data_IF_710166746131
#
_entry.id   IF_710166746131
#
_cell.length_a   1.000
_cell.length_b   1.000
_cell.length_c   1.000
_cell.angle_alpha   90.00
_cell.angle_beta   90.00
_cell.angle_gamma   90.00
#
_symmetry.space_group_name_H-M   'P 1'
#
loop_
_entity.id
_entity.type
_entity.pdbx_description
1 polymer ?
#
# COMPACT_ATOMS: atom_id res chain seq x y z
N UNK A 1 -10.57 27.33 -29.91
CA UNK A 1 -11.09 26.57 -28.88
C UNK A 1 -10.31 26.81 -27.75
N UNK A 2 -10.65 27.14 -26.62
CA UNK A 2 -9.72 27.49 -25.50
C UNK A 2 -9.67 26.10 -24.46
N UNK A 3 -8.64 25.75 -24.26
CA UNK A 3 -8.25 24.21 -23.55
C UNK A 3 -9.15 24.39 -22.38
N UNK A 4 -9.88 23.38 -21.82
CA UNK A 4 -10.52 23.03 -20.30
C UNK A 4 -9.09 23.42 -19.69
N UNK A 5 -10.01 23.84 -18.41
CA UNK A 5 -9.13 24.15 -17.68
C UNK A 5 -8.59 22.87 -16.53
N UNK A 6 -7.14 22.69 -16.38
CA UNK A 6 -6.78 21.04 -16.01
C UNK A 6 -7.44 20.96 -14.79
N UNK A 7 -7.83 20.03 -14.53
CA UNK A 7 -8.60 19.64 -13.25
C UNK A 7 -7.75 18.33 -12.93
N UNK A 8 -6.46 18.19 -12.34
CA UNK A 8 -5.48 17.38 -12.01
C UNK A 8 -6.14 16.68 -10.25
N UNK A 9 -6.15 15.67 -10.19
CA UNK A 9 -6.13 15.09 -8.97
C UNK A 9 -5.43 15.40 -7.88
N UNK A 10 -6.20 16.65 -7.51
CA UNK A 10 -5.19 17.24 -6.08
C UNK A 10 -4.72 16.10 -4.85
N UNK A 11 -3.45 15.21 -5.16
CA UNK A 11 -2.79 14.65 -4.15
C UNK A 11 -2.44 15.51 -3.12
N UNK A 12 -2.49 15.09 -2.03
CA UNK A 12 -2.26 16.33 -0.82
C UNK A 12 -0.39 16.01 -0.78
N UNK A 13 -0.22 16.60 -0.58
CA UNK A 13 1.30 16.64 0.05
C UNK A 13 1.74 15.53 0.97
N UNK A 14 0.71 16.20 2.60
CA UNK A 14 0.49 15.08 2.98
C UNK A 14 0.62 13.47 2.89
N UNK A 15 -0.24 13.23 1.63
CA UNK A 15 -0.34 12.15 1.72
C UNK A 15 0.63 11.55 0.59
N UNK A 16 1.62 11.94 0.06
CA UNK A 16 2.85 11.82 -0.34
C UNK A 16 3.17 11.68 0.94
N UNK A 17 3.99 12.04 1.86
CA UNK A 17 4.83 12.02 2.52
C UNK A 17 4.76 10.97 3.53
N UNK A 18 2.97 10.56 3.77
CA UNK A 18 2.68 9.51 4.66
C UNK A 18 2.97 8.41 3.73
N UNK A 19 2.69 8.25 2.79
CA UNK A 19 2.78 7.19 1.70
C UNK A 19 4.78 7.08 2.16
N UNK A 20 5.68 8.19 1.87
CA UNK A 20 7.05 7.91 1.83
C UNK A 20 7.30 7.01 3.50
N UNK A 21 6.41 7.26 4.60
CA UNK A 21 7.04 7.05 5.59
C UNK A 21 6.86 5.58 5.96
N UNK A 22 5.41 4.79 5.39
CA UNK A 22 4.74 4.27 4.96
C UNK A 22 5.81 3.15 4.24
N UNK A 23 6.36 3.28 3.41
CA UNK A 23 7.14 3.18 2.48
C UNK A 23 8.69 2.53 3.00
N UNK A 24 9.27 3.61 3.69
CA UNK A 24 10.21 3.52 4.83
C UNK A 24 9.99 1.81 5.58
N UNK A 25 8.93 2.33 5.82
CA UNK A 25 8.54 1.16 7.86
C UNK A 25 8.45 -0.44 6.99
N UNK A 26 7.87 -0.36 5.19
CA UNK A 26 7.98 -1.96 4.96
C UNK A 26 8.89 -2.08 4.10
N UNK A 27 9.86 -1.22 3.54
CA UNK A 27 11.06 -1.89 3.27
C UNK A 27 12.08 -2.40 4.83
N UNK A 28 11.98 -1.33 5.83
CA UNK A 28 12.86 -2.06 6.99
C UNK A 28 12.20 -3.46 7.25
N UNK A 29 10.70 -3.41 7.55
CA UNK A 29 9.91 -4.86 7.79
C UNK A 29 10.92 -5.69 7.05
N UNK A 30 10.74 -5.53 5.57
CA UNK A 30 11.29 -6.69 4.96
C UNK A 30 12.79 -7.11 4.91
N UNK A 31 13.91 -5.86 5.52
CA UNK A 31 15.24 -6.31 5.69
C UNK A 31 15.65 -7.05 7.05
N UNK A 32 14.27 -6.19 8.18
CA UNK A 32 14.48 -7.03 9.30
C UNK A 32 13.94 -8.34 8.99
N UNK A 33 13.02 -8.98 8.50
CA UNK A 33 13.24 -10.45 7.98
C UNK A 33 14.07 -11.49 7.39
N UNK A 34 14.55 -10.79 6.23
CA UNK A 34 15.87 -10.73 5.33
C UNK A 34 16.40 -10.21 5.50
N UNK A 35 17.99 -10.23 6.25
CA UNK A 35 18.97 -9.61 6.18
C UNK A 35 19.64 -9.12 4.64
N UNK A 36 19.68 -8.19 4.08
CA UNK A 36 20.19 -7.52 2.75
C UNK A 36 18.84 -7.71 1.60
N UNK A 37 17.55 -7.57 2.31
CA UNK A 37 16.66 -7.41 1.10
C UNK A 37 15.69 -9.03 0.40
N UNK A 38 15.07 -8.59 -0.04
CA UNK A 38 15.12 -9.74 -1.24
C UNK A 38 15.88 -9.22 -2.80
N UNK A 39 16.86 -10.25 -3.10
CA UNK A 39 17.73 -10.58 -4.04
C UNK A 39 16.51 -10.76 -5.53
N UNK A 40 17.22 -10.18 -6.27
CA UNK A 40 16.96 -10.82 -7.73
C UNK A 40 17.43 -11.47 -8.68
N UNK A 41 17.09 -12.43 -9.45
CA UNK A 41 18.14 -12.49 -10.58
C UNK A 41 18.28 -11.54 -11.49
N UNK A 42 19.44 -11.57 -12.02
CA UNK A 42 19.85 -10.48 -12.48
C UNK A 42 19.79 -10.56 -14.38
N UNK A 43 19.40 -11.80 -14.57
CA UNK A 43 18.78 -11.88 -16.00
C UNK A 43 17.63 -11.56 -16.05
N UNK A 44 16.77 -12.51 -15.32
CA UNK A 44 15.26 -12.10 -15.47
C UNK A 44 14.60 -11.15 -14.87
N UNK A 45 15.16 -10.56 -13.65
CA UNK A 45 14.60 -9.74 -12.77
C UNK A 45 13.61 -10.20 -11.93
N UNK A 46 13.69 -11.55 -11.68
CA UNK A 46 12.73 -12.24 -10.97
C UNK A 46 13.51 -12.23 -9.73
N UNK A 47 12.22 -11.89 -8.47
CA UNK A 47 12.47 -11.58 -7.39
C UNK A 47 13.01 -13.14 -6.62
N UNK A 48 14.12 -13.17 -5.68
CA UNK A 48 14.47 -14.57 -5.43
C UNK A 48 14.63 -14.49 -3.70
N UNK A 49 13.36 -14.24 -2.90
CA UNK A 49 13.23 -14.39 -1.33
C UNK A 49 13.27 -15.77 -0.79
N UNK A 50 13.77 -15.40 0.58
CA UNK A 50 14.25 -16.70 0.91
C UNK A 50 12.84 -17.64 1.66
N UNK A 51 12.95 -18.66 2.21
CA UNK A 51 11.72 -19.53 2.80
C UNK A 51 11.20 -18.63 3.27
N UNK A 52 12.15 -17.84 5.19
CA UNK A 52 11.34 -17.63 5.91
C UNK A 52 10.76 -16.21 5.38
N UNK A 53 11.21 -15.30 4.15
CA UNK A 53 10.84 -14.35 3.20
C UNK A 53 9.05 -14.95 3.38
N UNK A 54 9.23 -16.06 2.51
CA UNK A 54 8.11 -16.62 1.86
C UNK A 54 7.07 -17.42 3.02
N UNK A 55 7.36 -17.63 3.96
CA UNK A 55 6.58 -18.21 4.79
C UNK A 55 6.11 -16.56 5.76
N UNK A 56 6.94 -15.68 5.67
CA UNK A 56 6.22 -14.38 6.16
C UNK A 56 5.37 -13.61 5.66
N UNK A 57 5.72 -13.77 4.20
CA UNK A 57 4.61 -13.53 3.45
C UNK A 57 3.40 -13.84 3.07
N UNK A 58 3.28 -15.65 3.11
CA UNK A 58 2.15 -16.18 3.37
C UNK A 58 1.07 -15.89 4.48
N UNK A 59 1.97 -15.97 5.64
CA UNK A 59 1.05 -15.71 6.92
C UNK A 59 0.56 -14.09 7.04
N UNK A 60 1.13 -13.08 6.39
CA UNK A 60 0.82 -11.80 6.20
C UNK A 60 -0.81 -11.65 5.43
N UNK A 61 -0.67 -12.35 4.40
CA UNK A 61 -2.00 -12.60 3.62
C UNK A 61 -3.12 -13.22 4.35
N UNK A 62 -2.38 -14.51 4.74
CA UNK A 62 -3.80 -14.56 5.85
C UNK A 62 -4.53 -14.30 6.63
N UNK A 63 -3.32 -13.28 7.67
CA UNK A 63 -3.84 -12.36 8.46
C UNK A 63 -4.51 -10.50 7.68
N UNK A 64 -4.35 -10.65 6.58
CA UNK A 64 -4.91 -9.80 6.18
C UNK A 64 -6.16 -9.72 5.86
N UNK A 65 -6.82 -11.78 4.92
CA UNK A 65 -8.01 -11.76 4.76
C UNK A 65 -9.01 -11.85 5.72
N UNK A 66 -8.20 -12.43 6.97
CA UNK A 66 -8.79 -12.82 8.23
C UNK A 66 -9.21 -11.08 8.64
N UNK A 67 -8.07 -10.06 8.61
CA UNK A 67 -8.56 -8.79 9.07
C UNK A 67 -9.80 -7.99 8.41
N UNK A 68 -9.93 -8.44 7.04
CA UNK A 68 -11.08 -8.08 5.91
C UNK A 68 -11.97 -8.84 6.55
N UNK A 69 -12.35 -9.99 6.73
CA UNK A 69 -13.21 -10.28 6.97
C UNK A 69 -13.62 -10.23 8.55
N UNK A 70 -13.20 -9.67 9.27
CA UNK A 70 -13.50 -8.95 10.57
C UNK A 70 -14.02 -7.50 10.21
N UNK A 71 -13.61 -6.76 9.30
CA UNK A 71 -14.36 -5.36 9.29
C UNK A 71 -15.88 -5.73 8.78
N UNK A 72 -16.26 -7.08 8.28
CA UNK A 72 -17.44 -7.47 7.61
C UNK A 72 -18.56 -6.66 8.63
N UNK A 73 -18.22 -6.60 10.16
CA UNK A 73 -19.51 -6.36 11.44
C UNK A 73 -19.04 -4.86 12.03
N UNK A 74 -18.20 -3.97 11.17
CA UNK A 74 -17.99 -2.24 11.23
C UNK A 74 -19.21 -2.44 10.59
N UNK A 75 -19.81 -1.26 11.53
CA UNK A 75 -21.35 -0.73 11.10
C UNK A 75 -20.97 0.52 10.12
N UNK A 76 -22.25 0.50 9.42
CA UNK A 76 -21.78 1.16 8.15
C UNK A 76 -20.80 2.92 8.11
N UNK A 77 -20.06 2.37 7.99
CA UNK A 77 -19.53 3.82 7.59
C UNK A 77 -19.61 4.71 6.32
N UNK A 78 -19.60 5.85 6.40
CA UNK A 78 -19.72 6.43 5.21
C UNK A 78 -18.36 5.98 4.14
N UNK A 79 -19.06 5.86 3.02
CA UNK A 79 -17.79 5.02 2.00
C UNK A 79 -16.47 5.98 1.90
N UNK A 80 -16.31 7.52 2.39
CA UNK A 80 -15.65 7.82 2.45
C UNK A 80 -14.31 8.48 3.89
N UNK A 81 -14.86 7.86 5.00
CA UNK A 81 -14.07 8.31 6.79
C UNK A 81 -12.96 7.23 6.26
N UNK A 82 -12.26 7.94 6.68
CA UNK A 82 -10.18 6.89 6.86
C UNK A 82 -10.88 6.40 8.36
N UNK A 83 -9.54 4.99 8.35
CA UNK A 83 -9.78 4.34 9.29
C UNK A 83 -9.51 4.30 10.53
N UNK A 84 -10.07 4.69 11.57
CA UNK A 84 -9.60 5.47 12.76
C UNK A 84 -8.22 4.55 13.33
N UNK A 85 -7.52 5.47 14.44
CA UNK A 85 -5.86 4.30 14.43
C UNK A 85 -6.53 3.30 15.13
N UNK A 86 -7.46 2.60 16.26
CA UNK A 86 -7.52 1.54 16.44
C UNK A 86 -7.75 0.39 15.59
N UNK A 87 -8.20 0.84 14.62
CA UNK A 87 -8.63 -0.32 13.33
C UNK A 87 -7.68 -0.29 12.28
N UNK A 88 -6.65 0.39 12.49
CA UNK A 88 -5.22 -0.20 11.23
C UNK A 88 -4.45 -1.46 12.23
N UNK A 89 -4.31 -2.10 10.92
CA UNK A 89 -3.88 -3.43 11.15
C UNK A 89 -2.48 -3.27 11.46
N UNK A 90 -1.87 -4.39 11.94
CA UNK A 90 -0.55 -4.74 11.88
C UNK A 90 -0.09 -4.68 10.67
N UNK A 91 1.71 -3.69 10.60
CA UNK A 91 2.53 -3.24 9.00
C UNK A 91 2.77 -4.43 8.55
N UNK A 92 2.70 -5.76 8.43
CA UNK A 92 2.51 -6.45 7.65
C UNK A 92 1.35 -7.03 7.21
N UNK A 93 0.41 -7.07 7.53
CA UNK A 93 -0.85 -6.26 6.84
C UNK A 93 -1.41 -5.35 5.80
N UNK A 94 -0.72 -3.69 6.64
CA UNK A 94 -1.13 -2.92 5.89
C UNK A 94 0.21 -2.79 4.75
N UNK A 95 1.15 -3.90 4.61
CA UNK A 95 1.84 -4.01 3.32
C UNK A 95 1.21 -4.79 2.32
N UNK A 96 0.10 -6.00 2.47
CA UNK A 96 -0.49 -6.80 1.91
C UNK A 96 -1.49 -5.70 1.08
N UNK A 97 -2.07 -5.27 2.03
CA UNK A 97 -2.97 -4.22 1.35
C UNK A 97 -2.70 -2.86 0.54
N UNK A 98 -1.46 -2.54 1.01
CA UNK A 98 -0.83 -1.37 0.08
C UNK A 98 -0.65 -2.40 -1.68
N UNK A 99 -0.33 -3.33 -1.24
CA UNK A 99 0.52 -4.01 -2.53
C UNK A 99 -0.65 -4.21 -3.95
N UNK A 100 -1.91 -4.90 -2.44
CA UNK A 100 -3.42 -5.20 -3.48
C UNK A 100 -3.92 -3.75 -4.41
N UNK A 101 -3.65 -2.55 -3.45
CA UNK A 101 -4.04 -1.46 -4.28
C UNK A 101 -3.68 -1.05 -5.27
N UNK A 102 -2.34 -1.50 -5.45
CA UNK A 102 -1.45 -1.05 -6.78
C UNK A 102 -2.17 -2.11 -8.19
N UNK A 103 -2.92 -2.63 -8.28
CA UNK A 103 -3.45 -3.79 -8.88
C UNK A 103 -4.97 -2.76 -8.79
N UNK A 104 -5.37 -1.93 -9.38
CA UNK A 104 -6.53 -0.86 -8.66
C UNK A 104 -7.56 -1.60 -9.20
N UNK A 105 -7.69 -2.23 -10.88
CA UNK A 105 -9.06 -2.82 -11.69
C UNK A 105 -9.07 -3.94 -10.89
N UNK A 106 -8.25 -5.39 -10.61
CA UNK A 106 -8.00 -6.31 -9.76
C UNK A 106 -8.50 -6.03 -8.17
N UNK A 107 -8.30 -5.12 -7.28
CA UNK A 107 -8.51 -4.77 -6.16
C UNK A 107 -10.23 -4.30 -6.38
N UNK A 108 -10.77 -3.67 -7.06
CA UNK A 108 -12.25 -2.74 -7.06
C UNK A 108 -12.78 -3.94 -7.38
N UNK A 109 -12.86 -4.76 -8.30
CA UNK A 109 -13.50 -5.96 -8.73
C UNK A 109 -13.50 -6.81 -7.78
N UNK A 110 -12.87 -7.86 -7.14
CA UNK A 110 -12.65 -8.72 -6.17
C UNK A 110 -13.88 -7.33 -5.21
N UNK A 111 -13.74 -6.37 -4.41
CA UNK A 111 -14.38 -5.65 -3.68
C UNK A 111 -15.50 -5.44 -4.27
N UNK A 112 -16.32 -5.42 -5.09
CA UNK A 112 -17.41 -5.40 -5.80
C UNK A 112 -18.10 -6.99 -6.05
N UNK A 113 -17.10 -8.01 -6.59
CA UNK A 113 -18.19 -9.12 -6.73
C UNK A 113 -17.60 -10.75 -5.83
N UNK A 114 -16.27 -10.30 -5.06
CA UNK A 114 -15.87 -11.61 -4.00
C UNK A 114 -15.54 -11.19 -2.71
N UNK A 115 -15.23 -10.45 -2.40
CA UNK A 115 -14.99 -9.80 -1.13
C UNK A 115 -15.39 -8.26 -0.79
N UNK A 116 -16.65 -8.06 -0.65
CA UNK A 116 -17.17 -6.63 -0.44
C UNK A 116 -17.33 -5.93 0.93
N UNK A 117 -15.91 -6.34 2.07
CA UNK A 117 -15.50 -5.82 3.10
C UNK A 117 -14.25 -4.30 2.03
N UNK A 118 -13.90 -5.15 1.28
CA UNK A 118 -12.76 -4.40 0.29
C UNK A 118 -13.26 -3.07 -0.08
N UNK A 119 -14.42 -3.10 -0.97
CA UNK A 119 -15.14 -1.95 -1.17
C UNK A 119 -15.80 -1.00 -0.19
N UNK A 120 -15.33 -1.50 1.47
CA UNK A 120 -16.12 -0.85 2.43
C UNK A 120 -14.41 -0.30 3.39
N UNK A 121 -13.27 -0.71 2.96
CA UNK A 121 -11.84 -0.54 3.50
C UNK A 121 -11.71 1.55 3.10
N UNK A 122 -12.39 1.65 1.90
CA UNK A 122 -11.91 2.91 1.44
C UNK A 122 -10.41 3.07 0.59
N UNK A 123 -9.91 4.42 0.72
CA UNK A 123 -8.48 4.53 0.42
C UNK A 123 -7.73 4.36 1.50
N UNK A 124 -6.24 4.37 1.58
CA UNK A 124 -5.43 4.30 2.56
C UNK A 124 -5.39 5.16 4.08
N UNK A 125 -5.42 5.54 4.69
CA UNK A 125 -5.91 5.56 6.08
C UNK A 125 -4.83 6.75 6.07
N UNK A 126 -4.19 8.05 5.51
CA UNK A 126 -2.93 8.57 5.48
C UNK A 126 -3.12 9.62 6.54
N UNK A 127 -4.31 9.87 7.32
CA UNK A 127 -4.22 10.95 8.41
C UNK A 127 -4.00 10.46 9.52
N UNK A 128 -3.98 8.94 9.66
CA UNK A 128 -3.78 8.49 11.06
C UNK A 128 -2.55 7.53 11.01
N UNK A 129 -2.15 6.77 10.11
CA UNK A 129 -0.66 6.00 9.55
C UNK A 129 0.42 6.87 10.59
N UNK A 130 0.77 8.13 10.41
CA UNK A 130 1.81 8.82 10.88
C UNK A 130 1.98 8.39 12.46
N UNK A 131 0.90 8.39 13.01
CA UNK A 131 0.58 8.17 14.48
C UNK A 131 1.06 6.67 14.62
N UNK A 132 0.84 5.62 13.39
CA UNK A 132 1.35 4.57 13.85
C UNK A 132 2.38 3.99 13.59
N UNK A 133 3.78 5.19 13.09
CA UNK A 133 5.16 4.50 12.41
C UNK A 133 5.80 5.99 13.57
N UNK A 134 7.07 5.11 13.58
CA UNK A 134 8.21 6.11 14.13
C UNK A 134 8.58 6.82 13.22
N UNK A 135 8.86 8.04 12.83
CA UNK A 135 9.11 8.93 11.68
C UNK A 135 10.57 8.57 11.76
N UNK A 136 11.56 8.25 12.57
CA UNK A 136 12.94 7.70 12.80
C UNK A 136 13.47 7.13 12.56
N UNK A 137 13.05 6.11 13.04
CA UNK A 137 13.13 4.42 13.55
C UNK A 137 12.28 3.12 11.96
N UNK A 138 11.14 4.26 11.84
CA UNK A 138 10.22 3.42 11.11
C UNK A 138 9.41 2.01 11.81
N UNK A 139 9.71 2.13 12.91
CA UNK A 139 9.38 0.56 13.78
C UNK A 139 7.70 1.17 13.39
N UNK A 140 7.25 0.09 13.39
CA UNK A 140 5.50 0.05 13.91
C UNK A 140 5.22 0.41 14.89
N UNK A 141 4.43 1.31 15.85
CA UNK A 141 4.10 1.54 16.79
C UNK A 141 2.40 1.82 17.21
N UNK A 142 2.22 1.27 18.19
CA UNK A 142 0.34 0.43 18.31
C UNK A 142 0.03 0.97 19.67
N UNK A 143 -1.31 1.34 19.85
CA UNK A 143 -1.86 1.49 21.04
C UNK A 143 -2.42 0.17 21.66
N UNK A 144 -3.12 -0.10 22.86
CA UNK A 144 -3.63 -1.00 23.89
C UNK A 144 -4.63 -0.87 23.27
N UNK A 145 -5.58 -0.36 22.58
CA UNK A 145 -6.72 -0.28 21.98
C UNK A 145 -6.59 -0.76 20.41
N UNK A 146 -5.65 -0.40 19.96
CA UNK A 146 -5.26 -1.20 18.62
C UNK A 146 -4.95 -2.74 19.13
N UNK A 147 -4.16 -3.04 19.78
CA UNK A 147 -3.45 -4.22 20.12
C UNK A 147 -4.82 -5.07 20.31
N UNK A 148 -5.78 -4.58 21.47
CA UNK A 148 -6.87 -5.76 21.97
C UNK A 148 -7.59 -5.69 20.88
N UNK A 149 -7.93 -4.68 20.18
CA UNK A 149 -9.23 -4.76 19.24
C UNK A 149 -8.82 -5.86 17.74
N UNK A 150 -7.04 -5.70 17.18
CA UNK A 150 -7.26 -6.74 16.45
C UNK A 150 -6.93 -8.47 17.25
N UNK A 151 -6.90 -8.59 18.23
CA UNK A 151 -6.67 -9.96 18.69
C UNK A 151 -8.60 -10.51 18.95
N UNK A 152 -8.68 -9.34 19.54
CA UNK A 152 -10.49 -9.65 19.41
C UNK A 152 -11.34 -10.04 18.06
N UNK A 153 -11.04 -8.87 17.41
CA UNK A 153 -11.51 -9.17 15.97
C UNK A 153 -11.16 -10.27 15.15
N UNK A 154 -9.54 -10.37 15.31
CA UNK A 154 -9.50 -11.43 14.28
C UNK A 154 -8.84 -12.78 14.89
N UNK A 155 -8.81 -12.99 16.14
CA UNK A 155 -8.12 -14.47 16.91
C UNK A 155 -6.65 -14.08 16.70
N UNK A 156 -5.83 -13.26 15.84
CA UNK A 156 -4.50 -13.57 15.63
C UNK A 156 -3.70 -12.60 16.01
N UNK A 157 -2.34 -13.17 16.71
CA UNK A 157 -1.44 -12.26 17.46
C UNK A 157 -1.45 -11.08 16.98
N UNK A 158 -0.96 -9.77 17.53
CA UNK A 158 -0.62 -8.88 16.93
C UNK A 158 0.67 -8.86 16.50
N UNK A 159 1.36 -9.02 17.05
CA UNK A 159 3.20 -9.55 15.81
C UNK A 159 3.09 -10.80 15.20
N UNK A 160 4.16 -11.02 14.13
CA UNK A 160 4.15 -11.73 13.62
C UNK A 160 5.61 -12.54 14.10
N UNK A 161 5.83 -13.03 15.16
CA UNK A 161 7.43 -13.88 15.56
C UNK A 161 7.96 -14.50 13.80
N UNK A 162 9.07 -13.94 13.25
CA UNK A 162 9.97 -14.80 12.62
C UNK A 162 10.33 -16.78 13.00
N UNK A 163 9.41 -17.62 12.26
CA UNK A 163 9.94 -19.12 12.38
C UNK A 163 9.18 -19.62 13.77
N UNK A 164 7.76 -18.95 13.84
CA UNK A 164 6.59 -19.58 14.24
C UNK A 164 5.69 -20.66 13.49
N UNK A 165 5.90 -21.75 13.08
CA UNK A 165 4.83 -22.44 12.31
C UNK A 165 3.58 -22.46 13.01
N UNK A 166 2.50 -21.59 12.41
CA UNK A 166 1.29 -20.97 13.22
C UNK A 166 1.01 -22.45 12.63
N UNK A 167 0.19 -23.31 13.55
CA UNK A 167 -0.60 -24.54 13.61
C UNK A 167 -1.93 -24.23 14.44
N UNK A 168 -1.95 -23.00 13.64
CA UNK A 168 -3.38 -22.33 14.06
C UNK A 168 -4.09 -22.47 12.14
N UNK A 169 -5.16 -23.68 12.52
CA UNK A 169 -5.63 -23.30 11.40
C UNK A 169 -6.27 -22.04 10.57
N UNK A 170 -6.10 -21.49 9.72
CA UNK A 170 -6.39 -20.30 9.20
C UNK A 170 -7.97 -20.20 8.46
N UNK A 171 -8.89 -20.22 8.89
CA UNK A 171 -9.94 -20.45 8.88
C UNK A 171 -10.16 -19.42 7.54
N UNK A 172 -10.35 -20.06 6.38
CA UNK A 172 -11.20 -19.39 5.28
C UNK A 172 -9.78 -18.89 4.61
N UNK A 173 -9.20 -19.21 3.24
CA UNK A 173 -8.25 -18.71 2.27
C UNK A 173 -9.44 -17.94 1.66
N UNK A 174 -8.91 -16.56 1.42
CA UNK A 174 -9.80 -15.69 0.60
C UNK A 174 -8.74 -15.75 -0.53
N UNK A 175 -9.62 -15.91 -1.42
CA UNK A 175 -9.26 -16.84 -2.99
C UNK A 175 -9.21 -14.77 -3.37
N UNK A 176 -7.93 -14.50 -3.11
CA UNK A 176 -7.83 -13.02 -3.85
C UNK A 176 -7.30 -13.28 -5.44
N UNK A 177 -7.80 -12.30 -6.63
CA UNK A 177 -7.77 -12.68 -7.84
C UNK A 177 -6.29 -12.22 -8.52
N UNK A 178 -5.65 -12.16 -7.28
CA UNK A 178 -3.85 -11.81 -7.74
C UNK A 178 -3.25 -12.52 -6.39
N UNK A 179 -2.02 -12.67 -6.98
CA UNK A 179 -1.13 -13.15 -5.81
C UNK A 179 -0.83 -12.16 -5.13
N UNK A 180 -1.07 -12.03 -4.39
CA UNK A 180 -0.51 -11.08 -3.24
C UNK A 180 1.05 -11.22 -2.56
N UNK A 181 1.22 -12.33 -2.65
CA UNK A 181 2.97 -12.66 -2.21
C UNK A 181 3.83 -12.18 -3.41
N UNK A 182 3.34 -12.72 -4.55
CA UNK A 182 4.16 -12.22 -5.58
C UNK A 182 3.73 -10.31 -5.71
N UNK A 183 2.82 -10.00 -5.44
CA UNK A 183 2.61 -8.59 -5.55
C UNK A 183 3.55 -7.71 -4.62
N UNK A 184 3.90 -7.83 -3.41
CA UNK A 184 4.67 -7.21 -2.67
C UNK A 184 6.13 -7.41 -2.75
N UNK A 185 6.46 -9.24 -3.47
CA UNK A 185 7.72 -9.54 -4.27
C UNK A 185 8.09 -8.29 -5.17
N UNK A 186 7.25 -7.97 -6.03
CA UNK A 186 7.60 -7.50 -7.51
C UNK A 186 7.60 -5.85 -6.91
N UNK A 187 6.88 -5.18 -5.77
CA UNK A 187 6.82 -4.17 -5.32
C UNK A 187 8.19 -4.00 -4.66
N UNK A 188 8.69 -4.69 -3.83
CA UNK A 188 10.12 -4.95 -3.12
C UNK A 188 11.42 -4.10 -3.63
N UNK A 189 11.69 -4.42 -4.88
CA UNK A 189 12.65 -3.63 -6.20
C UNK A 189 12.31 -1.99 -6.07
N UNK A 190 10.75 -1.90 -6.43
CA UNK A 190 10.57 -0.63 -6.58
C UNK A 190 10.37 0.51 -5.42
N UNK A 191 10.16 -0.48 -4.35
CA UNK A 191 10.45 0.37 -3.06
C UNK A 191 12.18 0.76 -2.87
N UNK A 192 13.06 0.33 -3.04
CA UNK A 192 14.25 0.33 -2.77
C UNK A 192 14.92 1.86 -3.60
N UNK A 193 14.31 1.44 -5.26
CA UNK A 193 14.85 2.56 -6.32
C UNK A 193 13.86 3.91 -5.76
N UNK A 194 12.69 3.98 -4.98
CA UNK A 194 11.92 5.01 -4.69
C UNK A 194 12.79 5.91 -3.86
N UNK A 195 13.11 4.88 -2.35
CA UNK A 195 13.55 5.36 -1.11
C UNK A 195 15.00 6.08 -1.81
N UNK A 196 16.00 5.53 -2.59
CA UNK A 196 17.34 5.78 -2.64
C UNK A 196 17.22 7.09 -3.39
N UNK A 197 15.78 7.54 -4.69
CA UNK A 197 15.69 8.93 -4.83
C UNK A 197 15.55 9.57 -4.23
N UNK A 198 14.29 9.22 -3.14
CA UNK A 198 13.81 10.27 -2.06
C UNK A 198 15.19 10.68 -0.93
N UNK A 199 16.53 9.75 -1.00
CA UNK A 199 17.24 10.26 -0.18
C UNK A 199 18.29 10.94 -0.82
N UNK A 200 18.10 11.15 -2.18
CA UNK A 200 18.89 12.16 -2.98
C UNK A 200 18.29 13.71 -2.79
N UNK A 201 17.18 13.46 -2.50
CA UNK A 201 16.34 15.14 -2.36
C UNK A 201 16.52 15.44 -0.96
N UNK A 202 17.35 14.54 0.15
CA UNK A 202 17.42 15.04 1.44
C UNK A 202 17.86 16.42 1.55
N UNK A 203 18.68 17.09 0.82
CA UNK A 203 19.60 18.48 0.94
C UNK A 203 19.01 19.23 -0.11
N UNK A 204 18.55 19.09 -0.97
CA UNK A 204 17.37 20.23 -1.55
C UNK A 204 16.07 20.92 -0.75
N UNK A 205 15.48 21.73 -1.14
CA UNK A 205 14.70 22.19 -0.40
C UNK A 205 13.81 21.35 -0.77
N UNK A 206 12.72 21.09 0.82
CA UNK A 206 12.20 19.95 1.43
C UNK A 206 11.75 18.98 0.71
N UNK A 207 10.54 19.81 -0.64
CA UNK A 207 9.51 19.51 -0.67
C UNK A 207 9.30 20.30 -2.72
N UNK A 208 10.79 20.20 -3.01
CA UNK A 208 10.44 20.95 -4.42
C UNK A 208 10.25 19.82 -5.33
N UNK A 209 10.79 18.41 -5.57
CA UNK A 209 10.77 17.82 -6.24
C UNK A 209 9.44 17.41 -6.21
N UNK A 210 8.37 17.05 -5.13
CA UNK A 210 7.15 16.73 -4.66
C UNK A 210 6.17 17.75 -5.20
N UNK A 211 6.69 19.02 -5.29
CA UNK A 211 5.72 20.14 -6.27
C UNK A 211 5.54 19.93 -7.57
N UNK A 212 7.22 19.79 -8.02
CA UNK A 212 7.48 19.30 -9.67
C UNK A 212 6.80 17.80 -9.88
N UNK A 213 6.93 16.69 -9.51
CA UNK A 213 6.00 15.50 -9.81
C UNK A 213 4.63 15.76 -9.69
N UNK A 214 4.38 16.45 -8.59
CA UNK A 214 3.03 16.54 -8.82
C UNK A 214 2.68 17.42 -10.50
N UNK A 215 2.81 18.63 -10.74
CA UNK A 215 2.69 18.97 -11.86
C UNK A 215 3.01 18.11 -13.35
N UNK A 216 3.83 17.27 -12.83
CA UNK A 216 4.31 16.17 -13.99
C UNK A 216 3.17 15.15 -14.39
N UNK A 217 2.90 14.49 -13.20
CA UNK A 217 1.76 13.60 -12.76
C UNK A 217 0.78 13.51 -14.10
N UNK A 218 0.36 14.52 -14.10
CA UNK A 218 -0.83 14.74 -15.20
C UNK A 218 -0.41 14.82 -16.62
N UNK A 219 0.64 14.90 -17.00
CA UNK A 219 1.23 14.91 -18.29
C UNK A 219 1.33 12.89 -18.44
N UNK A 220 2.13 12.47 -17.71
CA UNK A 220 2.36 10.99 -17.61
C UNK A 220 0.88 10.41 -18.07
N UNK A 221 -0.19 10.64 -17.02
CA UNK A 221 -1.04 9.98 -17.13
C UNK A 221 -2.33 10.30 -18.34
N UNK A 222 -1.70 11.06 -19.20
CA UNK A 222 -2.36 11.61 -20.85
C UNK A 222 -1.68 10.64 -21.81
N UNK A 223 -0.33 10.30 -21.38
CA UNK A 223 0.14 9.76 -22.56
C UNK A 223 -0.76 8.69 -23.18
N UNK A 224 -0.49 8.18 -25.00
CA UNK A 224 -1.64 7.28 -25.03
C UNK A 224 -0.59 5.74 -24.76
N UNK A 225 -1.87 5.01 -24.91
CA UNK A 225 -1.57 3.58 -24.70
C UNK A 225 -0.12 3.40 -25.17
N UNK A 226 0.48 2.57 -24.36
CA UNK A 226 2.01 2.18 -24.31
C UNK A 226 2.49 1.58 -23.29
N UNK A 227 3.80 0.84 -23.15
CA UNK A 227 4.59 0.34 -22.16
C UNK A 227 5.53 1.63 -21.44
N UNK A 228 5.49 3.09 -20.98
CA UNK A 228 5.87 4.07 -20.70
C UNK A 228 6.03 3.60 -19.41
N UNK A 229 7.20 3.73 -19.08
CA UNK A 229 7.83 3.42 -17.55
C UNK A 229 7.91 5.00 -16.74
N UNK A 230 7.41 5.29 -15.86
CA UNK A 230 7.00 6.69 -15.20
C UNK A 230 8.67 6.83 -14.82
N UNK A 231 9.03 8.40 -14.85
CA UNK A 231 9.93 8.74 -13.75
C UNK A 231 9.45 8.93 -12.43
N UNK A 232 11.03 7.82 -11.60
CA UNK A 232 10.61 7.52 -10.67
C UNK A 232 9.64 8.74 -9.17
N UNK A 233 9.88 9.89 -9.41
CA UNK A 233 9.58 10.63 -8.71
C UNK A 233 7.75 10.67 -9.16
N UNK A 234 7.49 10.73 -10.34
CA UNK A 234 5.88 10.55 -10.78
C UNK A 234 5.42 9.10 -10.27
N UNK A 235 6.04 8.16 -10.55
CA UNK A 235 5.73 6.69 -10.19
C UNK A 235 5.23 6.80 -8.28
N UNK A 236 5.84 7.56 -7.59
CA UNK A 236 5.69 7.50 -6.53
C UNK A 236 4.28 8.48 -6.33
N UNK A 237 4.03 9.55 -7.01
CA UNK A 237 2.53 10.92 -7.41
C UNK A 237 1.74 9.71 -7.35
N UNK A 238 2.10 8.61 -8.72
CA UNK A 238 0.93 7.77 -8.88
C UNK A 238 0.65 6.69 -8.00
N UNK A 239 1.40 5.89 -7.28
CA UNK A 239 1.47 5.19 -6.46
C UNK A 239 0.43 5.77 -5.52
N UNK A 240 0.65 6.56 -4.66
CA UNK A 240 0.01 7.86 -3.78
C UNK A 240 -1.36 7.81 -4.38
N UNK A 241 -1.74 8.15 -5.10
CA UNK A 241 -2.85 8.66 -6.07
C UNK A 241 -3.82 6.86 -6.36
N UNK A 242 -3.07 5.82 -6.86
CA UNK A 242 -3.93 4.37 -6.89
C UNK A 242 -4.26 3.83 -5.45
N UNK A 243 -3.68 4.59 -4.19
CA UNK A 243 -4.14 3.95 -3.09
C UNK A 243 -5.09 4.56 -2.09
N UNK A 244 -5.31 5.81 -2.92
CA UNK A 244 -7.19 6.25 -2.68
C UNK A 244 -8.24 5.32 -3.08
N UNK A 245 -7.87 4.65 -3.49
CA UNK A 245 -9.00 2.96 -3.48
C UNK A 245 -10.05 3.87 -4.36
N UNK A 246 -11.11 3.79 -4.52
CA UNK A 246 -12.70 4.05 -5.79
C UNK A 246 -11.99 5.14 -6.07
N UNK A 247 -12.00 6.18 -5.12
CA UNK A 247 -10.87 7.81 -5.66
C UNK A 247 -10.55 7.77 -6.85
N UNK A 248 -9.54 7.14 -6.66
CA UNK A 248 -8.58 6.63 -8.18
C UNK A 248 -9.22 6.28 -8.83
N UNK A 249 -9.59 5.02 -9.32
CA UNK A 249 -10.72 4.77 -10.26
C UNK A 249 -11.95 5.82 -10.83
N UNK A 250 -12.54 6.58 -9.87
CA UNK A 250 -13.16 7.58 -10.30
C UNK A 250 -12.76 8.81 -11.41
N UNK A 251 -11.59 9.27 -10.48
CA UNK A 251 -10.45 10.44 -11.24
C UNK A 251 -10.05 9.41 -12.68
N UNK A 252 -9.69 8.68 -12.71
CA UNK A 252 -9.29 8.22 -14.33
C UNK A 252 -10.33 7.62 -14.99
N UNK A 253 -11.79 7.43 -14.83
CA UNK A 253 -12.45 7.58 -15.34
C UNK A 253 -13.26 8.47 -15.93
N UNK A 254 -12.74 9.58 -15.26
CA UNK A 254 -13.55 11.22 -15.56
C UNK A 254 -13.12 11.60 -16.61
N UNK A 255 -13.90 12.23 -17.19
CA UNK A 255 -13.30 12.69 -18.89
C UNK A 255 -12.33 13.88 -18.88
N UNK A 256 -12.26 14.10 -17.84
CA UNK A 256 -10.97 15.40 -17.50
C UNK A 256 -9.41 14.72 -17.68
N UNK A 257 -9.42 13.44 -17.85
CA UNK A 257 -8.37 12.53 -17.71
C UNK A 257 -8.34 11.61 -19.36
N UNK A 258 -9.38 11.93 -20.02
CA UNK A 258 -9.65 10.73 -21.31
C UNK A 258 -9.51 11.53 -22.17
N UNK A 259 -9.51 13.11 -22.32
CA UNK A 259 -9.51 14.41 -23.51
C UNK A 259 -7.97 15.03 -23.38
#
# INVERSE_FOLDING_TARGET
MVAAPLISPSIPTHDIQTHILLMRAMHKLQVDIQPGGVPFDSQSGVPQPSDSMLSFLHHAVQRFGAWVDAQKHIERRPSLSSLSQEHIPPLDVLMIWHAYMLSPSSYYEDGQENIPALGKLGGMPWHTLPACIDVEKFDFRHTLAQFTYWEKSTGLPFYLEAGQESSTKFAKVHNFSIDLTQAVLRQSASLIRMLHTIEGHKNNDKDEWVVRAIGDYPRYMRLPEGNYVPPVEVDIIWHTHQLSGTTYRFACLSPVMIS
#
